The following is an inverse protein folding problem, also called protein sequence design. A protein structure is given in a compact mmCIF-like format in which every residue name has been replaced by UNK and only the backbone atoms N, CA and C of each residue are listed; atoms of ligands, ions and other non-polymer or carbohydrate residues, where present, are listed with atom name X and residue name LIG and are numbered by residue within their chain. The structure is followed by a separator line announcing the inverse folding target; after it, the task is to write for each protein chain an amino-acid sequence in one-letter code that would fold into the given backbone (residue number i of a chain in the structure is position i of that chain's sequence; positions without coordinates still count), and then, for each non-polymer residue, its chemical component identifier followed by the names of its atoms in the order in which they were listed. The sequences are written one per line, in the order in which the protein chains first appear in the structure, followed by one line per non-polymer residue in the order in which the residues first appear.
data_IF_920412899220
#
_entry.id   IF_920412899220
#
_cell.length_a   1.000
_cell.length_b   1.000
_cell.length_c   1.000
_cell.angle_alpha   90.00
_cell.angle_beta   90.00
_cell.angle_gamma   90.00
#
_symmetry.space_group_name_H-M   'P 1'
#
loop_
_entity.id
_entity.type
_entity.pdbx_description
1 polymer ?
#
# COMPACT_ATOMS: atom_id res chain seq x y z
N UNK A 1 26.56 -47.93 61.77
CA UNK A 1 25.73 -46.81 61.66
C UNK A 1 25.01 -47.01 60.05
N UNK A 2 23.69 -47.36 60.05
CA UNK A 2 23.08 -48.00 58.63
C UNK A 2 22.11 -46.49 58.35
N UNK A 3 22.46 -46.03 57.76
CA UNK A 3 21.27 -44.72 56.78
C UNK A 3 20.65 -45.42 55.76
N UNK A 4 19.50 -45.91 55.88
CA UNK A 4 18.30 -45.59 54.38
C UNK A 4 18.08 -44.07 54.67
N UNK A 5 17.90 -43.99 52.81
CA UNK A 5 17.00 -43.08 52.14
C UNK A 5 17.18 -43.37 50.41
N UNK A 6 15.56 -44.43 50.39
CA UNK A 6 14.74 -43.54 49.68
C UNK A 6 15.01 -42.33 48.61
N UNK A 7 15.14 -43.06 47.82
CA UNK A 7 15.06 -42.23 45.77
C UNK A 7 13.44 -42.57 45.60
N UNK A 8 12.82 -41.43 45.69
CA UNK A 8 11.37 -41.28 44.96
C UNK A 8 11.80 -40.76 43.41
N UNK A 9 11.41 -41.43 42.57
CA UNK A 9 10.76 -40.92 41.08
C UNK A 9 10.48 -39.42 40.95
N UNK A 10 11.17 -39.13 40.09
CA UNK A 10 9.86 -38.15 38.80
C UNK A 10 10.72 -37.99 37.66
N UNK A 11 10.02 -38.74 36.55
CA UNK A 11 10.05 -38.68 35.22
C UNK A 11 9.54 -36.85 34.82
N UNK A 12 10.40 -36.15 34.36
CA UNK A 12 9.93 -34.91 33.67
C UNK A 12 10.20 -35.11 32.32
N UNK A 13 9.35 -35.65 31.40
CA UNK A 13 8.85 -35.91 29.88
C UNK A 13 8.87 -33.88 29.63
N UNK A 14 10.06 -33.45 29.34
CA UNK A 14 9.84 -32.00 28.67
C UNK A 14 9.94 -32.43 27.09
N UNK A 15 8.45 -32.46 26.80
CA UNK A 15 7.79 -32.71 25.41
C UNK A 15 8.30 -30.67 24.83
N UNK A 16 9.25 -30.70 24.16
CA UNK A 16 9.63 -29.47 23.43
C UNK A 16 8.13 -29.10 22.46
N UNK A 17 7.15 -28.66 22.58
CA UNK A 17 6.47 -28.91 21.63
C UNK A 17 6.78 -27.17 20.67
N UNK A 18 7.69 -27.42 19.71
CA UNK A 18 7.72 -26.85 19.10
C UNK A 18 6.61 -25.59 17.97
N UNK A 19 5.95 -25.05 18.92
CA UNK A 19 5.32 -24.16 18.11
C UNK A 19 5.74 -23.30 17.23
N UNK A 20 5.42 -24.18 16.18
CA UNK A 20 5.44 -23.23 14.65
C UNK A 20 4.46 -22.90 14.40
N UNK A 21 4.40 -21.31 14.71
CA UNK A 21 3.54 -20.39 13.97
C UNK A 21 3.52 -20.37 12.56
N UNK A 22 2.69 -21.28 12.48
CA UNK A 22 2.32 -21.71 10.71
C UNK A 22 1.34 -20.11 10.68
N UNK A 23 1.55 -19.09 10.06
CA UNK A 23 0.99 -17.84 9.48
C UNK A 23 0.19 -18.30 8.55
N UNK A 24 -0.21 -19.36 8.71
CA UNK A 24 -1.59 -19.98 7.95
C UNK A 24 -2.95 -19.39 8.22
N UNK A 25 -2.85 -17.51 7.58
CA UNK A 25 -4.27 -17.08 7.64
C UNK A 25 -5.58 -17.50 6.84
N UNK A 26 -6.16 -18.26 7.35
CA UNK A 26 -7.02 -19.17 6.52
C UNK A 26 -7.97 -17.92 5.70
N UNK A 27 -7.99 -18.42 4.19
CA UNK A 27 -8.92 -18.29 3.27
C UNK A 27 -10.26 -17.56 3.94
N UNK A 28 -10.60 -18.25 4.81
CA UNK A 28 -11.86 -17.95 5.55
C UNK A 28 -12.10 -16.45 5.92
N UNK A 29 -11.05 -15.70 6.20
CA UNK A 29 -11.04 -14.53 6.49
C UNK A 29 -11.19 -13.32 6.12
N UNK A 30 -10.71 -13.63 4.07
CA UNK A 30 -10.92 -13.39 3.22
C UNK A 30 -12.39 -13.29 2.69
N UNK A 31 -12.92 -14.45 2.93
CA UNK A 31 -14.22 -14.55 2.25
C UNK A 31 -15.51 -13.79 2.65
N UNK A 32 -15.57 -13.15 3.92
CA UNK A 32 -16.00 -12.32 4.29
C UNK A 32 -15.97 -10.86 4.02
N UNK A 33 -14.77 -10.34 3.61
CA UNK A 33 -14.76 -9.36 3.05
C UNK A 33 -14.87 -8.73 2.03
N UNK A 34 -15.18 -9.52 1.28
CA UNK A 34 -15.84 -9.44 -0.33
C UNK A 34 -17.59 -8.59 0.27
N UNK A 35 -17.73 -7.24 0.30
CA UNK A 35 -19.13 -6.61 0.70
C UNK A 35 -19.11 -5.92 -0.73
N UNK A 36 -20.01 -5.94 -1.44
CA UNK A 36 -20.97 -5.30 -2.82
C UNK A 36 -20.17 -4.17 -3.16
N UNK A 37 -19.93 -3.57 -2.13
CA UNK A 37 -19.29 -1.73 -2.21
C UNK A 37 -18.12 -1.35 -1.67
N UNK A 38 -17.33 -2.34 -1.94
CA UNK A 38 -15.67 -1.95 -2.26
C UNK A 38 -14.81 -2.86 -2.91
N UNK A 39 -15.14 -2.28 -4.56
CA UNK A 39 -14.23 -3.19 -5.71
C UNK A 39 -12.84 -3.65 -5.01
N UNK A 40 -12.63 -5.02 -4.79
CA UNK A 40 -11.38 -4.97 -4.62
C UNK A 40 -10.39 -4.11 -6.31
N UNK A 41 -9.32 -3.67 -6.31
CA UNK A 41 -8.08 -3.14 -6.87
C UNK A 41 -7.26 -3.82 -6.62
N UNK A 42 -6.71 -4.47 -8.03
CA UNK A 42 -5.29 -5.09 -8.25
C UNK A 42 -4.87 -4.96 -9.36
N UNK A 43 -3.21 -4.74 -9.27
CA UNK A 43 -2.44 -4.59 -10.34
C UNK A 43 -1.36 -5.39 -10.54
N UNK A 44 -1.35 -6.09 -11.21
CA UNK A 44 0.29 -6.74 -11.74
C UNK A 44 1.44 -5.90 -11.17
N UNK A 45 2.14 -6.66 -10.32
CA UNK A 45 3.64 -6.66 -10.35
C UNK A 45 4.70 -6.70 -11.39
N UNK A 46 5.14 -5.82 -11.81
CA UNK A 46 6.23 -5.51 -13.20
C UNK A 46 7.52 -6.31 -12.86
N UNK A 47 7.95 -7.29 -13.59
CA UNK A 47 9.30 -7.83 -13.25
C UNK A 47 8.74 -9.00 -12.76
N UNK A 48 7.96 -9.36 -11.94
CA UNK A 48 7.41 -10.52 -11.40
C UNK A 48 7.02 -11.78 -11.79
N UNK A 49 8.24 -12.52 -11.79
CA UNK A 49 7.78 -13.90 -13.15
C UNK A 49 6.94 -15.20 -12.44
N UNK A 50 6.39 -14.81 -11.27
CA UNK A 50 4.81 -15.43 -10.49
C UNK A 50 3.81 -14.98 -10.83
N UNK A 51 3.80 -13.45 -11.39
CA UNK A 51 2.49 -13.05 -12.30
C UNK A 51 2.06 -12.50 -10.73
N UNK A 52 2.31 -11.69 -10.01
CA UNK A 52 2.29 -11.23 -8.50
C UNK A 52 1.00 -10.13 -8.85
N UNK A 53 0.55 -10.08 -7.92
CA UNK A 53 -0.74 -8.83 -8.13
C UNK A 53 -0.62 -8.02 -6.52
N UNK A 54 -0.48 -6.67 -6.53
CA UNK A 54 -0.43 -6.03 -5.51
C UNK A 54 -2.28 -5.87 -5.62
N UNK A 55 -2.48 -6.01 -4.68
CA UNK A 55 -4.36 -5.48 -4.21
C UNK A 55 -4.56 -5.20 -3.00
N UNK A 56 -5.72 -4.10 -3.36
CA UNK A 56 -6.35 -3.28 -1.91
C UNK A 56 -7.59 -3.34 -1.98
N UNK A 57 -8.00 -4.28 -0.40
CA UNK A 57 -9.39 -4.13 -0.44
C UNK A 57 -9.67 -3.12 0.78
N UNK A 58 -10.66 -2.54 0.87
CA UNK A 58 -11.08 -1.44 1.57
C UNK A 58 -12.16 -2.11 2.45
N UNK A 59 -12.33 -1.50 3.83
CA UNK A 59 -13.33 -1.99 4.39
C UNK A 59 -13.93 -1.01 5.28
N UNK A 60 -15.64 -1.49 5.61
CA UNK A 60 -16.19 -0.17 6.28
C UNK A 60 -15.50 -0.23 7.42
N UNK A 61 -15.08 -1.40 8.50
CA UNK A 61 -14.12 -0.86 9.68
C UNK A 61 -12.87 -0.90 9.80
N UNK A 62 -12.18 -1.90 9.21
CA UNK A 62 -10.65 -1.92 9.40
C UNK A 62 -10.20 -0.98 8.41
N UNK A 63 -10.50 -0.21 7.45
CA UNK A 63 -9.84 0.89 6.62
C UNK A 63 -9.04 -0.14 5.16
N UNK A 64 -8.24 0.30 4.89
CA UNK A 64 -7.18 -0.15 3.78
C UNK A 64 -6.51 -1.61 4.24
N UNK A 65 -6.84 -2.53 3.51
CA UNK A 65 -5.74 -3.97 4.03
C UNK A 65 -5.48 -4.63 2.35
N UNK A 66 -3.92 -4.59 2.43
CA UNK A 66 -2.88 -4.22 1.42
C UNK A 66 -2.01 -6.38 1.36
N UNK A 67 -2.52 -6.83 0.28
CA UNK A 67 -1.81 -8.14 0.29
C UNK A 67 -1.29 -8.19 -1.34
N UNK A 68 -0.59 -9.20 -1.49
CA UNK A 68 -0.20 -9.81 -2.72
C UNK A 68 -0.78 -10.90 -2.98
N UNK A 69 -1.50 -10.90 -3.96
CA UNK A 69 -2.22 -12.65 -4.27
C UNK A 69 -1.01 -13.23 -5.80
N UNK A 70 -1.01 -14.16 -5.47
CA UNK A 70 -0.37 -15.27 -6.99
C UNK A 70 -1.09 -15.63 -7.59
N UNK A 71 -1.21 -15.74 -8.67
CA UNK A 71 -1.89 -16.64 -9.92
C UNK A 71 -2.87 -17.93 -9.71
N UNK A 72 -1.78 -18.56 -8.74
CA UNK A 72 -1.96 -20.09 -8.32
C UNK A 72 -3.21 -20.39 -7.73
N UNK A 73 -3.74 -21.25 -7.39
CA UNK A 73 -5.13 -21.53 -6.34
C UNK A 73 -4.25 -21.68 -5.12
N UNK A 74 -2.73 -22.04 -5.05
CA UNK A 74 -1.81 -22.93 -3.48
C UNK A 74 -0.86 -21.81 -3.76
N UNK A 75 -1.07 -20.44 -4.51
CA UNK A 75 0.23 -19.25 -3.92
C UNK A 75 -0.99 -18.88 -2.43
N UNK A 76 0.03 -18.53 -1.69
CA UNK A 76 -0.25 -17.91 -0.47
C UNK A 76 -0.34 -16.34 -0.31
N UNK A 77 -1.81 -16.01 -0.18
CA UNK A 77 -1.51 -14.54 0.21
C UNK A 77 -0.55 -13.75 0.87
N UNK A 78 -0.01 -12.87 0.83
CA UNK A 78 0.73 -12.24 2.00
C UNK A 78 0.44 -10.93 2.24
N UNK A 79 0.26 -10.70 3.54
CA UNK A 79 -0.15 -9.27 3.84
C UNK A 79 1.17 -8.26 3.51
N UNK A 80 0.72 -7.07 3.47
CA UNK A 80 1.80 -5.86 3.03
C UNK A 80 1.44 -5.06 4.31
N UNK A 81 2.03 -5.17 5.04
CA UNK A 81 1.65 -4.39 6.33
C UNK A 81 2.74 -2.88 6.23
N UNK A 82 3.61 -2.70 5.79
CA UNK A 82 4.46 -1.56 5.00
C UNK A 82 3.49 -0.28 4.81
N UNK A 83 2.15 -0.66 3.98
CA UNK A 83 1.57 0.17 3.19
C UNK A 83 -0.48 0.52 3.95
N UNK A 84 0.06 0.04 5.38
CA UNK A 84 -1.24 1.01 6.43
C UNK A 84 -0.56 2.52 5.92
N UNK A 85 -1.77 3.05 5.25
CA UNK A 85 -1.90 4.69 5.60
C UNK A 85 -3.00 5.16 6.72
N UNK A 86 -3.56 4.11 7.33
CA UNK A 86 -4.26 4.36 8.87
C UNK A 86 -3.07 4.80 9.66
N UNK A 87 -3.09 5.51 10.44
CA UNK A 87 -2.85 6.37 11.92
C UNK A 87 -3.42 6.11 12.83
N UNK A 88 -3.06 5.83 13.77
CA UNK A 88 -3.61 5.17 15.23
C UNK A 88 -4.57 6.30 15.81
N UNK A 89 -4.42 7.23 14.59
CA UNK A 89 -5.77 8.35 15.20
C UNK A 89 -7.11 7.90 14.74
N UNK A 90 -8.06 8.83 15.52
CA UNK A 90 -9.25 8.92 14.77
C UNK A 90 -9.74 9.96 14.16
N UNK A 91 -8.56 9.84 12.93
CA UNK A 91 -8.94 10.36 11.69
C UNK A 91 -9.15 9.32 10.43
N UNK A 92 -10.23 9.69 9.89
CA UNK A 92 -10.93 8.57 8.79
C UNK A 92 -9.68 8.78 7.88
N UNK A 93 -8.74 8.09 7.06
CA UNK A 93 -8.54 7.79 6.09
C UNK A 93 -8.78 6.83 5.02
N UNK A 94 -9.40 7.66 3.85
CA UNK A 94 -10.01 7.42 2.59
C UNK A 94 -9.62 7.05 1.22
N UNK A 95 -10.02 5.71 1.09
CA UNK A 95 -8.64 5.37 0.01
C UNK A 95 -9.60 6.01 -1.50
N UNK A 96 -8.63 6.24 -2.63
CA UNK A 96 -9.05 6.58 -3.70
C UNK A 96 -8.50 5.74 -5.00
N UNK A 97 -7.01 5.73 -5.24
CA UNK A 97 -6.86 5.05 -6.16
C UNK A 97 -5.20 4.63 -6.15
N UNK A 98 -4.64 3.72 -6.49
CA UNK A 98 -3.21 3.46 -6.47
C UNK A 98 -2.68 3.26 -7.99
N UNK A 99 -1.57 3.33 -8.19
CA UNK A 99 -0.68 2.67 -9.75
C UNK A 99 0.30 1.91 -9.61
N UNK A 100 0.60 1.10 -10.15
CA UNK A 100 2.43 0.78 -10.11
C UNK A 100 3.26 1.36 -11.27
N UNK A 101 4.25 1.64 -11.51
CA UNK A 101 5.05 2.01 -12.30
C UNK A 101 5.52 1.24 -13.10
N UNK A 102 5.35 1.40 -14.76
CA UNK A 102 5.52 -0.07 -15.93
C UNK A 102 6.91 -1.13 -15.65
N UNK A 103 8.23 -0.10 -15.03
CA UNK A 103 9.30 -0.77 -14.45
C UNK A 103 9.47 -1.71 -12.80
N UNK A 104 8.20 -1.14 -12.10
CA UNK A 104 7.85 -1.73 -10.46
C UNK A 104 8.90 -0.87 -9.62
N UNK A 105 9.51 0.46 -9.85
CA UNK A 105 9.91 1.06 -8.85
C UNK A 105 9.22 1.42 -8.04
N UNK A 106 8.31 2.44 -8.35
CA UNK A 106 7.43 2.62 -7.32
C UNK A 106 5.98 2.60 -7.12
N UNK A 107 5.41 2.82 -6.28
CA UNK A 107 3.85 2.72 -6.17
C UNK A 107 3.41 4.10 -6.08
N UNK A 108 2.19 4.41 -6.97
CA UNK A 108 1.79 5.87 -6.47
C UNK A 108 0.33 5.20 -5.73
N UNK A 109 0.02 6.22 -4.63
CA UNK A 109 -1.50 6.17 -4.09
C UNK A 109 -1.71 7.58 -3.78
N UNK A 110 -3.31 7.32 -4.19
CA UNK A 110 -4.12 8.64 -3.77
C UNK A 110 -4.71 8.37 -2.42
N UNK A 111 -4.77 8.93 -1.10
CA UNK A 111 -5.69 8.54 -0.25
C UNK A 111 -6.04 10.26 0.38
N UNK A 112 -6.97 9.67 0.82
CA UNK A 112 -7.90 11.28 1.18
C UNK A 112 -7.91 11.24 2.71
N UNK A 113 -7.42 12.49 3.73
CA UNK A 113 -7.17 12.42 5.11
C UNK A 113 -8.13 13.58 5.25
N UNK A 114 -9.32 13.29 6.33
CA UNK A 114 -9.96 14.51 6.73
C UNK A 114 -11.25 15.11 5.22
N UNK A 115 -11.04 14.43 3.89
CA UNK A 115 -11.80 14.90 3.19
C UNK A 115 -10.38 15.78 1.78
N UNK A 116 -8.84 15.75 2.21
CA UNK A 116 -7.88 16.11 1.75
C UNK A 116 -7.32 15.34 1.09
N UNK A 117 -7.35 15.18 -0.70
CA UNK A 117 -6.21 14.60 -1.20
C UNK A 117 -5.24 14.52 -1.12
N UNK A 118 -4.17 13.34 -1.09
CA UNK A 118 -3.00 13.41 -0.68
C UNK A 118 -2.37 11.85 -1.81
N UNK A 119 -1.63 12.83 -2.58
CA UNK A 119 -0.66 11.98 -3.64
C UNK A 119 0.64 11.37 -2.98
N UNK A 120 0.80 9.92 -2.27
CA UNK A 120 1.91 9.35 -1.62
C UNK A 120 2.92 8.66 -2.87
N UNK A 121 3.93 8.39 -2.62
CA UNK A 121 4.68 7.81 -3.09
C UNK A 121 5.64 6.64 -1.98
N UNK A 122 5.58 5.20 -3.04
CA UNK A 122 6.68 4.35 -2.11
C UNK A 122 7.57 4.00 -3.18
N UNK A 123 8.40 3.37 -2.77
CA UNK A 123 9.30 2.51 -3.53
C UNK A 123 8.94 1.04 -3.47
N UNK A 124 8.50 0.47 -4.44
CA UNK A 124 7.43 -1.01 -4.73
C UNK A 124 8.37 -2.04 -4.32
N UNK A 125 9.67 -2.25 -4.32
CA UNK A 125 9.99 -3.22 -3.69
C UNK A 125 10.79 -3.35 -1.93
N UNK A 126 10.88 -1.89 -1.46
CA UNK A 126 11.27 -2.04 0.20
C UNK A 126 9.45 -2.36 0.77
N UNK A 127 8.42 -1.78 0.02
CA UNK A 127 7.11 -1.67 0.75
C UNK A 127 6.84 -3.53 0.62
N UNK A 128 7.21 -4.38 -0.65
CA UNK A 128 6.97 -5.60 -0.96
C UNK A 128 7.64 -6.37 0.20
N UNK A 129 8.66 -5.92 0.78
CA UNK A 129 9.21 -6.50 1.39
C UNK A 129 9.34 -6.32 3.09
N UNK A 130 8.71 -5.00 3.41
CA UNK A 130 8.44 -4.35 4.62
C UNK A 130 9.53 -4.33 5.22
N UNK A 131 10.56 -3.36 3.89
CA UNK A 131 11.57 -2.91 4.45
C UNK A 131 10.67 -1.13 4.63
N UNK A 132 12.05 -0.10 6.36
CA UNK A 132 12.06 1.11 5.70
C UNK A 132 12.26 1.48 4.54
N UNK A 133 11.59 2.73 3.90
CA UNK A 133 11.33 3.45 3.00
C UNK A 133 12.83 4.31 3.50
N UNK A 134 13.78 4.22 1.99
CA UNK A 134 15.39 4.64 2.74
C UNK A 134 15.19 6.65 2.42
N UNK A 135 14.24 6.84 1.98
CA UNK A 135 14.05 8.46 1.62
C UNK A 135 12.51 8.60 1.64
N UNK A 136 12.41 10.07 1.71
CA UNK A 136 11.15 11.06 1.59
C UNK A 136 11.11 10.87 -0.13
N UNK A 137 9.98 10.14 -0.15
CA UNK A 137 9.41 10.22 -1.54
C UNK A 137 8.38 11.88 -1.58
N UNK A 138 8.45 12.45 -2.60
CA UNK A 138 7.36 13.31 -2.24
C UNK A 138 6.03 13.38 -2.28
N UNK A 139 5.64 13.81 -1.41
CA UNK A 139 3.92 13.71 -1.23
C UNK A 139 3.15 15.29 -1.79
N UNK A 140 1.81 15.01 -2.53
CA UNK A 140 1.38 16.16 -2.75
C UNK A 140 0.06 16.28 -2.50
N UNK A 141 -0.16 17.15 -1.44
CA UNK A 141 -1.63 17.14 -0.95
C UNK A 141 -2.14 19.03 -1.58
N UNK A 142 -3.23 18.61 -1.45
CA UNK A 142 -4.34 19.20 -2.59
C UNK A 142 -5.43 19.63 -1.44
N UNK A 143 -5.31 21.30 -1.15
CA UNK A 143 -6.60 21.49 -0.48
C UNK A 143 -6.58 23.44 -1.17
N UNK A 144 -8.25 23.97 -1.10
CA UNK A 144 -9.10 22.63 -1.35
C UNK A 144 -9.09 21.81 -2.60
N UNK A 145 -9.62 20.92 -3.53
CA UNK A 145 -9.34 20.58 -4.85
C UNK A 145 -9.61 18.96 -4.98
N UNK A 146 -9.51 18.40 -5.80
CA UNK A 146 -9.42 17.00 -6.09
C UNK A 146 -7.85 16.50 -6.87
N UNK A 147 -7.94 15.19 -7.01
CA UNK A 147 -6.70 14.99 -7.66
C UNK A 147 -7.10 13.20 -8.43
N UNK A 148 -6.46 12.88 -9.67
CA UNK A 148 -6.21 11.66 -10.03
C UNK A 148 -4.62 11.59 -10.86
N UNK A 149 -4.70 9.99 -11.11
CA UNK A 149 -3.66 9.38 -11.48
C UNK A 149 -4.25 9.19 -12.97
N UNK A 150 -3.62 10.02 -14.09
CA UNK A 150 -4.00 9.45 -15.39
C UNK A 150 -2.87 8.47 -15.86
N UNK A 151 -1.46 7.97 -15.34
CA UNK A 151 -0.99 6.70 -15.47
C UNK A 151 0.28 7.54 -15.73
N UNK A 152 0.79 6.39 -16.41
CA UNK A 152 2.38 6.45 -15.93
C UNK A 152 3.25 6.79 -17.66
N UNK A 153 4.23 7.75 -18.09
CA UNK A 153 5.14 8.16 -19.16
C UNK A 153 6.41 7.83 -18.79
N UNK A 154 6.60 6.83 -18.19
CA UNK A 154 7.75 6.02 -17.52
C UNK A 154 7.78 5.47 -16.65
N UNK A 155 9.12 4.74 -16.16
CA UNK A 155 9.25 4.18 -14.40
C UNK A 155 9.44 5.37 -13.52
N UNK A 156 9.90 6.79 -13.95
CA UNK A 156 9.80 7.77 -12.84
C UNK A 156 8.82 9.19 -13.09
N UNK A 157 8.21 8.67 -14.45
CA UNK A 157 7.32 9.95 -14.58
C UNK A 157 5.98 9.66 -14.69
N UNK A 158 5.45 10.50 -13.99
CA UNK A 158 3.91 10.00 -13.68
C UNK A 158 2.90 11.31 -13.99
N UNK A 159 2.27 11.25 -14.79
CA UNK A 159 0.74 11.90 -15.31
C UNK A 159 -0.36 12.26 -13.96
N UNK A 160 -0.68 13.47 -13.67
CA UNK A 160 -1.55 13.58 -12.53
C UNK A 160 -2.56 14.57 -13.51
N UNK A 161 -3.81 14.62 -12.91
CA UNK A 161 -4.46 15.30 -12.74
C UNK A 161 -5.17 16.08 -12.02
N UNK A 162 -4.94 17.71 -11.65
CA UNK A 162 -6.13 18.42 -10.48
C UNK A 162 -6.58 19.42 -10.75
N UNK A 163 -7.68 20.13 -10.20
CA UNK A 163 -8.02 21.40 -10.27
C UNK A 163 -7.22 22.66 -9.38
N UNK A 164 -5.95 22.19 -8.94
CA UNK A 164 -5.77 23.19 -8.34
C UNK A 164 -4.30 23.20 -9.52
N UNK A 165 -3.99 24.80 -9.22
CA UNK A 165 -2.35 25.00 -9.62
C UNK A 165 -1.48 24.13 -9.05
N UNK A 166 -0.96 23.09 -9.23
CA UNK A 166 0.05 22.38 -8.55
C UNK A 166 1.51 23.09 -9.24
N UNK A 167 1.35 23.71 -9.93
CA UNK A 167 3.22 24.53 -10.34
C UNK A 167 3.42 25.78 -9.63
N UNK A 168 2.62 26.24 -9.15
CA UNK A 168 2.45 27.43 -8.31
C UNK A 168 1.72 27.40 -6.86
N UNK A 169 1.55 26.06 -6.22
CA UNK A 169 0.70 25.61 -5.61
C UNK A 169 0.42 26.52 -4.46
N UNK A 170 -0.37 27.37 -4.29
CA UNK A 170 -0.80 28.66 -2.87
C UNK A 170 -1.89 27.56 -2.27
N UNK A 171 -2.05 27.46 -1.08
CA UNK A 171 -3.03 26.55 0.22
C UNK A 171 -3.98 27.95 -0.11
N UNK A 172 -5.14 26.96 -0.22
CA UNK A 172 -6.10 27.98 0.12
C UNK A 172 -6.73 28.59 -1.35
N UNK A 173 -6.63 28.31 -2.40
CA UNK A 173 -5.89 28.89 -3.51
C UNK A 173 -7.43 28.35 -4.47
N UNK A 174 -8.17 29.23 -5.20
CA UNK A 174 -9.41 29.06 -6.11
C UNK A 174 -9.26 27.44 -6.93
N UNK A 175 -10.46 26.76 -6.48
CA UNK A 175 -10.55 25.37 -7.76
C UNK A 175 -11.00 26.07 -8.65
N UNK A 176 -10.07 25.58 -9.85
CA UNK A 176 -9.87 25.78 -11.46
C UNK A 176 -10.94 24.46 -12.04
N UNK A 177 -10.51 24.46 -13.39
CA UNK A 177 -10.85 23.34 -14.20
C UNK A 177 -9.55 22.24 -14.01
N UNK A 178 -9.52 21.44 -14.17
CA UNK A 178 -8.69 20.16 -13.90
C UNK A 178 -7.87 20.23 -15.32
N UNK A 179 -6.33 20.60 -15.04
CA UNK A 179 -5.34 20.50 -15.61
C UNK A 179 -4.48 18.80 -15.24
N UNK A 180 -3.48 18.31 -16.39
CA UNK A 180 -3.05 17.27 -16.34
C UNK A 180 -1.35 18.15 -16.18
N UNK A 181 -0.59 17.55 -14.94
CA UNK A 181 0.74 17.62 -14.54
C UNK A 181 1.67 16.40 -14.91
N UNK A 182 3.03 16.93 -15.77
CA UNK A 182 3.73 15.76 -15.72
C UNK A 182 4.74 15.99 -13.74
N UNK A 183 4.82 14.70 -12.96
CA UNK A 183 5.73 14.85 -11.58
C UNK A 183 6.55 13.80 -11.78
N UNK A 184 7.63 14.44 -11.78
CA UNK A 184 9.19 13.61 -11.88
C UNK A 184 9.45 12.89 -10.49
N UNK A 185 9.67 11.81 -10.57
CA UNK A 185 10.62 11.26 -9.43
C UNK A 185 11.63 10.84 -9.27
N UNK A 186 12.50 10.50 -8.25
CA UNK A 186 12.11 10.39 -6.97
C UNK A 186 11.99 12.49 -6.54
N UNK A 187 12.33 13.38 -7.52
CA UNK A 187 12.86 14.51 -6.67
C UNK A 187 11.23 15.35 -6.58
N UNK A 188 10.15 14.90 -7.25
CA UNK A 188 8.77 15.96 -6.67
C UNK A 188 8.40 16.44 -7.87
N UNK A 189 9.60 16.90 -8.83
CA UNK A 189 9.63 17.91 -9.89
C UNK A 189 7.79 17.99 -10.70
N UNK A 190 6.75 19.13 -10.87
CA UNK A 190 5.88 19.09 -11.27
C UNK A 190 6.10 20.15 -12.62
N UNK A 191 5.19 19.54 -13.31
CA UNK A 191 5.25 20.77 -14.71
C UNK A 191 4.05 20.46 -15.26
N UNK A 192 3.49 21.55 -16.46
CA UNK A 192 2.31 21.59 -17.02
C UNK A 192 2.39 20.06 -17.71
N UNK A 193 1.38 19.18 -17.85
CA UNK A 193 1.47 18.63 -19.28
C UNK A 193 1.22 18.85 -20.29
N UNK A 194 2.30 19.05 -21.10
CA UNK A 194 2.42 19.65 -22.15
C UNK A 194 1.45 18.82 -23.49
N UNK A 195 -0.17 19.03 -24.13
CA UNK A 195 -0.61 18.43 -24.83
C UNK A 195 0.28 18.18 -25.94
N UNK A 196 0.93 17.29 -25.94
CA UNK A 196 1.40 17.12 -27.95
C UNK A 196 0.51 17.23 -28.81
N UNK A 197 0.21 18.49 -29.47
CA UNK A 197 -0.71 18.54 -30.63
C UNK A 197 -0.62 17.26 -31.33
N UNK A 198 -1.50 16.75 -31.79
CA UNK A 198 -1.11 15.60 -32.64
C UNK A 198 -1.08 16.22 -34.10
#
# INVERSE_FOLDING_TARGET
MKRSACALIFWTVLLSGCATVDNNIEASQMGQLLQPHNPLQCQEIPGNEAHERLCLLMTENKGDFWFVAGEDEYSKNRIVEALSFMEEGNGGVSFGEFSISPGGSYLAVIIAEEGHPILLFRQLQNTLQDQDEPENLPGIATYPGSMAIKGWQGDDLIVISSDQDLVHYQHGGEVGESHDYLLHLPDGKVSPAIAVAQ
#
